data_IF_931727237393
#
_entry.id   IF_931727237393
#
_cell.length_a   1.000
_cell.length_b   1.000
_cell.length_c   1.000
_cell.angle_alpha   90.00
_cell.angle_beta   90.00
_cell.angle_gamma   90.00
#
_symmetry.space_group_name_H-M   'P 1'
#
loop_
_entity.id
_entity.type
_entity.pdbx_description
1 polymer ?
#
# COMPACT_ATOMS: atom_id res chain seq x y z
N UNK A 1 -75.42 -14.78 49.56
CA UNK A 1 -75.15 -14.89 47.55
C UNK A 1 -74.30 -13.86 47.48
N UNK A 2 -73.00 -14.50 47.28
CA UNK A 2 -72.07 -13.45 46.42
C UNK A 2 -71.55 -13.66 45.39
N UNK A 3 -71.81 -13.18 44.54
CA UNK A 3 -71.32 -13.81 43.11
C UNK A 3 -69.93 -13.21 43.14
N UNK A 4 -68.35 -14.10 43.19
CA UNK A 4 -66.84 -13.82 43.11
C UNK A 4 -66.88 -13.49 41.28
N UNK A 5 -66.62 -12.36 41.01
CA UNK A 5 -66.65 -12.94 39.25
C UNK A 5 -64.47 -12.33 39.58
N UNK A 6 -64.28 -14.03 39.28
CA UNK A 6 -62.61 -14.22 38.34
C UNK A 6 -62.35 -13.28 37.04
N UNK A 7 -61.71 -12.63 37.67
CA UNK A 7 -60.87 -11.90 36.50
C UNK A 7 -59.26 -12.48 35.88
N UNK A 8 -59.56 -12.98 34.83
CA UNK A 8 -58.16 -13.25 33.92
C UNK A 8 -57.07 -12.61 33.75
N UNK A 9 -56.42 -12.13 34.04
CA UNK A 9 -55.66 -11.05 33.69
C UNK A 9 -54.49 -12.01 32.97
N UNK A 10 -54.38 -11.58 31.37
CA UNK A 10 -53.75 -12.35 30.51
C UNK A 10 -52.18 -11.61 30.31
N UNK A 11 -51.10 -12.18 30.88
CA UNK A 11 -50.28 -11.84 30.49
C UNK A 11 -49.83 -11.77 29.49
N UNK A 12 -49.57 -11.21 28.46
CA UNK A 12 -48.88 -10.87 27.20
C UNK A 12 -47.47 -10.87 27.23
N UNK A 13 -46.59 -11.70 27.00
CA UNK A 13 -45.62 -11.85 26.93
C UNK A 13 -44.74 -11.10 25.34
N UNK A 14 -44.40 -10.26 25.06
CA UNK A 14 -43.89 -9.30 24.00
C UNK A 14 -42.53 -10.13 24.13
N UNK A 15 -42.58 -11.17 23.41
CA UNK A 15 -40.85 -11.42 22.83
C UNK A 15 -39.95 -10.25 21.99
N UNK A 16 -39.69 -9.77 22.39
CA UNK A 16 -38.98 -7.98 21.69
C UNK A 16 -37.92 -9.37 21.37
N UNK A 17 -37.62 -9.68 19.71
CA UNK A 17 -36.90 -10.56 19.22
C UNK A 17 -35.95 -9.25 18.74
N UNK A 18 -34.66 -9.33 19.51
CA UNK A 18 -33.61 -8.52 19.37
C UNK A 18 -33.07 -9.41 17.81
N UNK A 19 -33.34 -8.74 16.70
CA UNK A 19 -32.80 -9.06 15.31
C UNK A 19 -31.13 -8.51 15.63
N UNK A 20 -30.46 -9.54 15.97
CA UNK A 20 -28.71 -8.97 15.92
C UNK A 20 -28.81 -9.34 14.17
N UNK A 21 -28.70 -8.30 13.82
CA UNK A 21 -28.26 -7.93 12.46
C UNK A 21 -26.54 -8.83 12.11
N UNK A 22 -26.54 -9.99 12.12
CA UNK A 22 -25.04 -10.18 12.20
C UNK A 22 -24.32 -9.20 10.98
N UNK A 23 -23.63 -8.19 12.03
CA UNK A 23 -22.48 -7.94 11.02
C UNK A 23 -22.01 -8.31 10.06
N UNK A 24 -22.03 -8.67 9.14
CA UNK A 24 -21.37 -9.55 7.97
C UNK A 24 -19.57 -9.22 7.62
N UNK A 25 -19.07 -10.25 8.84
CA UNK A 25 -17.89 -10.08 8.38
C UNK A 25 -17.15 -9.65 7.36
N UNK A 26 -16.42 -8.50 6.61
CA UNK A 26 -15.62 -8.58 5.58
C UNK A 26 -14.45 -9.70 4.84
N UNK A 27 -14.29 -9.87 4.20
CA UNK A 27 -13.63 -10.58 3.33
C UNK A 27 -12.26 -10.62 3.43
N UNK A 28 -11.09 -11.39 2.88
CA UNK A 28 -10.46 -11.03 3.07
C UNK A 28 -9.69 -10.21 1.78
N UNK A 29 -10.51 -10.49 0.51
CA UNK A 29 -10.50 -9.28 -0.52
C UNK A 29 -10.84 -7.74 -0.12
N UNK A 30 -11.99 -7.64 0.82
CA UNK A 30 -12.75 -6.64 1.10
C UNK A 30 -11.74 -5.49 1.87
N UNK A 31 -10.96 -6.73 3.09
CA UNK A 31 -9.83 -5.99 3.70
C UNK A 31 -9.17 -5.59 3.03
N UNK A 32 -8.66 -6.02 1.74
CA UNK A 32 -7.04 -5.41 1.37
C UNK A 32 -7.74 -4.26 0.46
N UNK A 33 -8.53 -4.46 -0.07
CA UNK A 33 -9.41 -3.48 -1.16
C UNK A 33 -9.11 -1.87 -0.20
N UNK A 34 -9.96 -1.97 1.12
CA UNK A 34 -10.12 -0.90 2.17
C UNK A 34 -8.49 -0.52 2.37
N UNK A 35 -7.84 -1.61 2.67
CA UNK A 35 -6.13 -1.12 2.57
C UNK A 35 -5.94 -0.15 1.76
N UNK A 36 -5.84 -0.77 0.31
CA UNK A 36 -5.68 0.18 -0.44
C UNK A 36 -5.76 1.68 -0.79
N UNK A 37 -7.31 1.45 -0.81
CA UNK A 37 -8.31 2.83 -0.74
C UNK A 37 -7.79 3.80 0.64
N UNK A 38 -7.66 3.61 1.91
CA UNK A 38 -7.38 4.46 2.85
C UNK A 38 -6.37 5.28 2.63
N UNK A 39 -5.13 4.74 1.88
CA UNK A 39 -3.72 5.50 1.41
C UNK A 39 -3.84 6.41 0.07
N UNK A 40 -5.39 6.24 -0.47
CA UNK A 40 -5.66 7.16 -1.89
C UNK A 40 -5.37 8.45 -1.41
N UNK A 41 -5.01 9.50 -1.66
CA UNK A 41 -5.49 11.22 -1.60
C UNK A 41 -5.25 11.84 -2.87
N UNK A 42 -6.74 12.64 -3.00
CA UNK A 42 -7.00 13.42 -3.64
C UNK A 42 -5.37 14.30 -4.75
N UNK A 43 -4.94 14.45 -3.71
CA UNK A 43 -3.54 15.28 -4.64
C UNK A 43 -2.68 15.14 -3.15
N UNK A 44 -1.36 15.07 -3.49
CA UNK A 44 -0.18 15.07 -2.52
C UNK A 44 1.71 15.59 -2.68
N UNK A 45 1.67 16.27 -1.83
CA UNK A 45 3.30 16.91 -2.31
C UNK A 45 4.17 16.15 -1.52
N UNK A 46 5.44 15.52 -1.42
CA UNK A 46 5.58 15.01 -0.16
C UNK A 46 7.42 15.00 -0.90
N UNK A 47 8.36 15.05 0.42
CA UNK A 47 9.69 14.47 0.23
C UNK A 47 10.21 14.27 1.44
N UNK A 48 11.23 12.69 0.61
CA UNK A 48 11.42 11.59 1.20
C UNK A 48 12.86 11.03 1.61
N UNK A 49 13.11 10.51 2.67
CA UNK A 49 14.88 9.93 2.57
C UNK A 49 14.49 8.75 2.33
N UNK A 50 15.50 8.44 1.65
CA UNK A 50 16.09 6.66 1.35
C UNK A 50 17.55 6.25 1.39
N UNK A 51 17.28 5.57 2.48
CA UNK A 51 18.41 5.14 2.72
C UNK A 51 18.43 3.74 2.87
N UNK A 52 19.59 3.22 2.03
CA UNK A 52 19.42 2.08 1.43
C UNK A 52 21.50 1.77 2.13
N UNK A 53 20.87 0.32 2.61
CA UNK A 53 22.14 -0.01 3.52
C UNK A 53 22.18 -1.99 2.81
N UNK A 54 23.85 -2.04 2.74
CA UNK A 54 24.13 -3.21 2.09
C UNK A 54 24.37 -4.07 2.91
N UNK A 55 25.05 -5.33 3.02
CA UNK A 55 25.27 -6.52 3.97
C UNK A 55 26.35 -6.04 4.65
N UNK A 56 27.14 -5.44 4.26
CA UNK A 56 28.60 -4.84 4.81
C UNK A 56 28.22 -3.32 5.81
N UNK A 57 26.67 -2.81 5.72
CA UNK A 57 26.08 -2.04 6.45
C UNK A 57 26.87 -0.19 6.21
N UNK A 58 27.30 -0.86 4.74
CA UNK A 58 27.61 0.69 3.94
C UNK A 58 26.08 1.57 3.59
N UNK A 59 26.11 2.77 3.65
CA UNK A 59 24.68 3.55 3.53
C UNK A 59 25.14 3.90 2.21
N UNK A 60 24.33 4.39 1.42
CA UNK A 60 23.76 5.23 0.74
C UNK A 60 22.32 6.28 0.57
N UNK A 61 21.99 7.39 0.81
CA UNK A 61 20.87 8.36 1.37
C UNK A 61 20.61 8.95 0.26
N UNK A 62 19.44 9.23 0.10
CA UNK A 62 18.89 9.95 -0.96
C UNK A 62 17.53 10.37 -0.77
N UNK A 63 17.92 11.79 -1.65
CA UNK A 63 16.48 12.53 -1.29
C UNK A 63 15.48 12.62 -2.37
N UNK A 64 14.16 12.29 -2.31
CA UNK A 64 13.05 11.70 -3.62
C UNK A 64 12.05 12.90 -2.55
N UNK A 65 11.74 14.18 -4.12
CA UNK A 65 10.21 14.82 -4.13
C UNK A 65 9.18 13.70 -4.67
N UNK A 66 8.20 13.71 -4.33
CA UNK A 66 6.90 13.12 -4.79
C UNK A 66 5.51 14.02 -4.84
N UNK A 67 4.97 13.35 -6.19
CA UNK A 67 3.64 14.18 -6.27
C UNK A 67 2.65 13.35 -6.87
N UNK A 68 1.76 12.86 -6.19
CA UNK A 68 0.64 12.37 -6.71
C UNK A 68 -0.85 12.86 -6.70
N UNK A 69 -1.71 12.80 -7.81
CA UNK A 69 -3.24 12.65 -7.53
C UNK A 69 -3.99 11.89 -8.21
N UNK A 70 -4.86 12.01 -7.71
CA UNK A 70 -5.79 11.10 -8.32
C UNK A 70 -6.87 11.36 -10.07
N UNK A 71 -7.35 10.70 -10.63
CA UNK A 71 -7.79 10.85 -12.11
C UNK A 71 -9.00 9.90 -11.87
N UNK A 72 -9.73 10.43 -13.00
CA UNK A 72 -10.64 9.64 -13.84
C UNK A 72 -12.01 9.46 -12.39
N UNK A 73 -12.52 10.11 -11.63
CA UNK A 73 -13.00 9.79 -10.36
C UNK A 73 -12.61 8.95 -9.26
N UNK A 74 -11.35 8.73 -9.48
CA UNK A 74 -10.46 8.01 -8.13
C UNK A 74 -9.75 6.60 -9.02
N UNK A 75 -10.25 6.42 -9.95
CA UNK A 75 -10.03 5.27 -10.63
C UNK A 75 -8.28 5.13 -11.25
N UNK A 76 -7.31 6.35 -10.94
CA UNK A 76 -6.16 5.99 -11.55
C UNK A 76 -5.28 7.23 -10.64
N UNK A 77 -4.84 6.72 -10.23
CA UNK A 77 -3.67 7.55 -9.57
C UNK A 77 -2.24 7.62 -9.58
N UNK A 78 -1.67 9.10 -10.39
CA UNK A 78 -0.54 9.39 -10.74
C UNK A 78 0.31 9.87 -10.29
N UNK A 79 1.48 9.03 -10.45
CA UNK A 79 2.59 9.38 -9.39
C UNK A 79 4.06 10.23 -10.27
N UNK A 80 4.70 10.78 -9.75
CA UNK A 80 5.55 11.42 -10.47
C UNK A 80 6.95 11.42 -9.28
N UNK A 81 7.55 10.69 -9.37
CA UNK A 81 9.10 10.74 -8.34
C UNK A 81 10.05 11.27 -8.89
N UNK A 82 11.07 12.22 -8.11
CA UNK A 82 11.94 12.69 -8.57
C UNK A 82 12.83 12.87 -7.68
N UNK A 83 14.43 11.86 -7.73
CA UNK A 83 15.53 12.28 -7.30
C UNK A 83 16.51 13.51 -7.11
N UNK A 84 16.27 14.19 -6.04
CA UNK A 84 17.14 15.84 -5.64
C UNK A 84 18.25 15.16 -5.35
N UNK A 85 18.92 14.07 -4.23
CA UNK A 85 20.12 14.62 -4.22
C UNK A 85 20.06 12.52 -4.34
N UNK A 86 21.72 12.00 -3.98
CA UNK A 86 22.99 12.59 -4.29
C UNK A 86 22.89 12.96 -5.89
N UNK A 87 23.92 13.38 -6.07
CA UNK A 87 24.64 13.86 -7.41
C UNK A 87 24.60 13.18 -8.92
N UNK A 88 24.56 11.77 -8.50
CA UNK A 88 25.16 10.15 -9.27
C UNK A 88 23.20 9.68 -9.93
N UNK A 89 22.50 10.14 -8.87
CA UNK A 89 21.25 10.11 -8.96
C UNK A 89 20.46 11.11 -9.23
N UNK A 90 20.55 12.65 -9.20
CA UNK A 90 19.75 13.57 -9.21
C UNK A 90 19.32 13.92 -10.68
N UNK A 91 17.98 14.24 -10.83
CA UNK A 91 17.16 14.05 -11.47
C UNK A 91 16.35 12.85 -12.33
N UNK A 92 17.17 11.75 -12.36
CA UNK A 92 16.36 10.62 -12.23
C UNK A 92 14.83 10.52 -11.58
N UNK A 93 14.01 10.27 -12.62
CA UNK A 93 12.66 10.41 -12.16
C UNK A 93 11.66 9.38 -12.30
N UNK A 94 10.74 8.63 -12.32
CA UNK A 94 9.74 7.76 -12.06
C UNK A 94 8.47 8.45 -12.49
N UNK A 95 8.12 7.77 -13.43
CA UNK A 95 6.46 8.46 -13.38
C UNK A 95 5.83 6.99 -13.49
N UNK A 96 4.48 7.36 -12.76
CA UNK A 96 3.49 6.02 -12.32
C UNK A 96 2.01 6.32 -12.80
N UNK A 97 1.14 5.47 -13.53
CA UNK A 97 -0.05 5.76 -13.94
C UNK A 97 -0.40 4.24 -13.34
N UNK A 98 -1.17 4.40 -12.04
CA UNK A 98 -1.44 3.33 -11.61
C UNK A 98 -3.25 3.08 -11.83
N UNK A 99 -3.44 2.10 -12.38
CA UNK A 99 -5.48 2.04 -12.91
C UNK A 99 -5.58 0.57 -11.82
N UNK A 100 -6.69 1.01 -11.54
CA UNK A 100 -7.20 -0.31 -10.82
C UNK A 100 -8.06 -1.39 -11.20
N UNK A 101 -7.93 -1.51 -12.98
CA UNK A 101 -8.10 -2.54 -13.49
C UNK A 101 -7.24 -3.03 -14.56
N UNK A 102 -6.51 -2.58 -15.14
CA UNK A 102 -5.32 -3.15 -15.49
C UNK A 102 -3.94 -2.92 -15.24
N UNK A 103 -3.08 -3.60 -16.19
CA UNK A 103 -1.46 -2.71 -15.96
C UNK A 103 -1.03 -1.77 -15.65
N UNK A 104 -0.46 -1.62 -15.07
CA UNK A 104 0.04 0.26 -14.60
C UNK A 104 1.12 0.67 -15.85
N UNK A 105 0.77 2.16 -16.21
CA UNK A 105 2.43 2.09 -16.65
C UNK A 105 3.21 3.43 -16.19
N UNK A 106 4.56 2.41 -16.36
CA UNK A 106 5.78 3.40 -15.82
C UNK A 106 6.91 3.65 -16.82
N UNK A 107 7.35 4.77 -16.37
CA UNK A 107 8.35 5.33 -17.07
C UNK A 107 9.54 5.92 -16.33
N UNK A 108 11.07 5.18 -16.19
CA UNK A 108 12.24 5.84 -15.80
C UNK A 108 12.81 6.97 -16.52
N UNK A 109 13.02 8.17 -15.85
CA UNK A 109 14.31 8.94 -16.88
C UNK A 109 15.13 8.81 -16.34
N UNK A 110 16.78 8.80 -16.94
CA UNK A 110 18.08 9.07 -16.45
C UNK A 110 18.56 9.94 -17.34
N UNK A 111 18.43 10.51 -16.47
CA UNK A 111 19.41 12.12 -16.52
C UNK A 111 21.21 11.77 -17.35
N UNK A 112 21.41 11.21 -17.13
CA UNK A 112 23.04 10.69 -17.59
C UNK A 112 23.03 9.77 -19.02
N UNK A 113 21.88 9.75 -19.40
CA UNK A 113 21.60 8.55 -20.35
C UNK A 113 20.61 9.70 -21.53
N UNK A 114 20.10 10.92 -20.84
CA UNK A 114 19.10 11.74 -21.23
C UNK A 114 17.89 10.50 -22.31
N UNK A 115 17.54 9.91 -21.56
CA UNK A 115 16.55 8.89 -22.09
C UNK A 115 15.61 8.48 -20.86
N UNK A 116 14.74 8.27 -21.60
CA UNK A 116 13.16 7.95 -21.03
C UNK A 116 12.89 6.38 -21.31
N UNK A 117 12.64 5.70 -20.37
CA UNK A 117 11.66 3.97 -20.85
C UNK A 117 10.84 3.28 -19.94
N UNK A 118 9.95 2.15 -20.28
CA UNK A 118 9.19 1.74 -19.84
C UNK A 118 9.91 0.69 -18.84
N UNK A 119 9.24 0.54 -17.46
CA UNK A 119 9.54 -0.66 -17.01
C UNK A 119 8.13 -1.40 -17.71
N UNK A 120 8.50 -2.21 -18.12
CA UNK A 120 7.82 -3.70 -18.46
C UNK A 120 7.52 -4.68 -17.55
N UNK A 121 6.15 -5.56 -17.48
CA UNK A 121 5.70 -6.36 -16.83
C UNK A 121 7.11 -7.12 -16.32
N UNK A 122 7.99 -7.63 -16.90
CA UNK A 122 8.70 -8.67 -16.10
C UNK A 122 10.27 -7.85 -15.39
N UNK A 123 9.97 -6.77 -15.56
CA UNK A 123 10.71 -5.67 -14.60
C UNK A 123 10.23 -5.31 -13.50
N UNK A 124 8.68 -5.58 -13.04
CA UNK A 124 8.43 -4.72 -11.79
C UNK A 124 9.11 -5.25 -10.37
N UNK A 125 9.33 -6.77 -10.50
CA UNK A 125 9.80 -7.37 -9.85
C UNK A 125 11.37 -6.94 -9.33
N UNK A 126 12.16 -5.87 -10.40
CA UNK A 126 13.48 -5.71 -9.92
C UNK A 126 13.24 -4.65 -9.47
N UNK A 127 14.50 -4.43 -8.09
CA UNK A 127 15.35 -3.50 -7.39
C UNK A 127 14.65 -1.92 -8.12
N UNK A 128 14.21 -1.66 -7.12
CA UNK A 128 13.76 0.12 -7.04
C UNK A 128 14.89 0.65 -6.99
N UNK A 129 15.87 1.30 -8.08
CA UNK A 129 16.93 2.06 -8.03
C UNK A 129 18.15 1.63 -6.80
N UNK A 130 17.80 0.57 -6.95
CA UNK A 130 18.93 -0.72 -6.01
C UNK A 130 18.50 -0.23 -4.53
N UNK A 131 17.63 -0.20 -4.37
CA UNK A 131 16.73 -0.48 -2.95
C UNK A 131 15.90 -1.73 -2.64
N UNK A 132 16.03 -2.14 -1.71
CA UNK A 132 15.05 -3.39 -0.89
C UNK A 132 13.35 -3.34 -1.67
N UNK A 133 12.98 -2.30 -2.16
CA UNK A 133 11.84 -2.22 -2.39
C UNK A 133 11.72 -2.34 -4.02
N UNK A 134 10.49 -2.82 -4.88
CA UNK A 134 10.58 -3.30 -6.23
C UNK A 134 9.89 -2.00 -7.04
N UNK A 135 9.70 -2.10 -8.27
CA UNK A 135 9.19 -1.50 -9.32
C UNK A 135 6.97 -1.95 -8.92
N UNK A 136 7.22 -2.94 -8.58
CA UNK A 136 6.06 -3.35 -8.43
C UNK A 136 5.67 -3.27 -7.21
N UNK A 137 6.52 -2.57 -6.09
CA UNK A 137 6.01 -2.09 -4.86
C UNK A 137 5.62 -0.72 -4.80
N UNK A 138 5.50 0.10 -5.75
CA UNK A 138 5.38 1.69 -6.30
C UNK A 138 4.05 1.65 -6.41
N UNK A 139 3.26 0.57 -6.85
CA UNK A 139 1.45 0.57 -6.47
C UNK A 139 1.07 -0.64 -6.24
N UNK A 140 -0.62 -0.05 -5.82
CA UNK A 140 -1.28 -1.47 -5.59
C UNK A 140 -1.28 -2.46 -6.30
N UNK A 141 -1.45 -3.78 -5.81
CA UNK A 141 -1.60 -4.69 -6.91
C UNK A 141 -3.20 -5.12 -7.64
N UNK A 142 -3.14 -5.13 -8.48
CA UNK A 142 -4.67 -5.28 -9.03
C UNK A 142 -5.31 -6.78 -7.82
N UNK A 143 -5.94 -6.29 -7.62
CA UNK A 143 -6.89 -7.12 -6.29
C UNK A 143 -7.32 -8.99 -7.23
N UNK A 144 -7.91 -8.76 -8.51
CA UNK A 144 -7.94 -9.73 -8.99
C UNK A 144 -7.07 -10.89 -9.65
N UNK A 145 -5.76 -10.42 -9.40
CA UNK A 145 -4.22 -10.89 -9.48
C UNK A 145 -4.01 -11.70 -8.55
N UNK A 146 -4.93 -11.74 -7.48
CA UNK A 146 -4.49 -12.65 -6.18
C UNK A 146 -5.84 -13.03 -5.67
N UNK A 147 -5.31 -14.05 -4.50
CA UNK A 147 -6.04 -14.99 -3.82
C UNK A 147 -6.18 -14.35 -2.40
N UNK A 148 -7.15 -14.36 -1.87
CA UNK A 148 -6.94 -13.87 0.22
C UNK A 148 -7.17 -14.83 0.82
N UNK A 149 -6.87 -14.79 2.29
CA UNK A 149 -7.43 -15.64 3.11
C UNK A 149 -6.64 -14.81 4.75
N UNK A 150 -8.06 -15.23 5.19
CA UNK A 150 -7.31 -14.09 6.61
C UNK A 150 -7.31 -16.05 7.76
N UNK A 151 -5.73 -15.58 7.80
CA UNK A 151 -5.21 -16.22 8.69
C UNK A 151 -5.74 -16.82 10.04
N UNK A 152 -5.42 -15.77 10.68
CA UNK A 152 -5.42 -15.33 12.19
C UNK A 152 -6.05 -13.36 12.56
N UNK A 153 -6.03 -13.39 13.88
CA UNK A 153 -5.80 -11.82 14.13
C UNK A 153 -4.44 -11.98 14.93
N UNK A 154 -3.95 -10.80 14.93
CA UNK A 154 -2.12 -10.59 15.21
C UNK A 154 -2.11 -9.46 15.86
N UNK A 155 -1.63 -9.42 17.09
CA UNK A 155 -1.38 -7.91 17.59
C UNK A 155 0.21 -7.51 16.83
N UNK A 156 0.46 -6.37 16.21
CA UNK A 156 1.45 -5.19 15.85
C UNK A 156 1.68 -4.16 16.64
N UNK A 157 2.69 -4.08 17.03
CA UNK A 157 2.86 -2.53 17.69
C UNK A 157 1.84 -1.67 17.85
N UNK A 158 1.13 -2.51 19.09
CA UNK A 158 -0.14 -2.07 20.17
C UNK A 158 -1.11 -2.16 19.41
N UNK A 159 -1.43 -2.54 17.61
CA UNK A 159 -2.80 -2.35 17.12
C UNK A 159 -3.23 -3.87 16.87
N UNK A 160 -4.42 -4.58 16.67
CA UNK A 160 -4.82 -5.49 16.87
C UNK A 160 -5.13 -5.36 15.07
N UNK A 161 -4.47 -6.67 14.44
CA UNK A 161 -4.65 -6.90 12.79
C UNK A 161 -4.99 -8.09 12.76
N UNK A 162 -5.83 -7.84 11.24
CA UNK A 162 -5.82 -8.94 10.56
C UNK A 162 -4.57 -9.59 10.31
N UNK A 163 -4.17 -10.60 10.21
CA UNK A 163 -3.10 -11.17 9.50
C UNK A 163 -3.48 -12.11 7.92
N UNK A 164 -3.35 -11.60 6.87
CA UNK A 164 -4.24 -11.51 5.85
C UNK A 164 -2.53 -12.68 4.75
N UNK A 165 -3.10 -13.56 3.86
CA UNK A 165 -2.38 -14.38 2.82
C UNK A 165 -3.07 -13.79 1.86
N UNK A 166 -1.89 -13.60 1.18
CA UNK A 166 -1.97 -13.12 -0.25
C UNK A 166 -0.85 -13.72 -1.29
N UNK A 167 -1.97 -14.71 -2.20
CA UNK A 167 -0.86 -15.80 -3.10
C UNK A 167 -1.40 -15.50 -4.69
N UNK A 168 -0.50 -15.18 -5.64
CA UNK A 168 -0.55 -14.70 -6.87
C UNK A 168 -1.54 -15.94 -7.62
N UNK A 169 -2.41 -15.41 -8.41
CA UNK A 169 -3.64 -16.64 -9.54
C UNK A 169 -2.89 -17.47 -10.00
N UNK A 170 -1.22 -17.20 -10.63
CA UNK A 170 -0.49 -18.02 -11.82
C UNK A 170 0.69 -17.10 -11.65
N UNK A 171 1.94 -18.23 -12.18
CA UNK A 171 3.24 -18.05 -12.00
C UNK A 171 3.25 -16.28 -12.63
N UNK A 172 2.68 -15.68 -13.62
CA UNK A 172 2.96 -15.24 -14.68
C UNK A 172 2.59 -13.68 -13.56
N UNK A 173 1.76 -13.84 -12.57
CA UNK A 173 1.71 -12.70 -12.05
C UNK A 173 2.42 -12.69 -10.57
N UNK A 174 3.23 -13.96 -9.95
CA UNK A 174 4.02 -14.54 -9.29
C UNK A 174 5.73 -13.76 -9.83
N UNK A 175 6.07 -13.98 -11.13
CA UNK A 175 7.09 -13.35 -11.34
C UNK A 175 6.85 -11.57 -11.46
N UNK A 176 5.55 -11.48 -12.24
CA UNK A 176 5.92 -9.91 -12.17
C UNK A 176 5.98 -8.83 -10.52
N UNK A 177 5.58 -9.81 -9.58
CA UNK A 177 5.53 -9.13 -8.50
C UNK A 177 6.92 -9.74 -7.39
N UNK A 178 7.69 -10.60 -7.54
CA UNK A 178 8.77 -11.43 -7.17
C UNK A 178 8.50 -11.60 -5.96
N UNK A 179 7.08 -12.82 -5.78
CA UNK A 179 6.96 -13.36 -4.52
C UNK A 179 5.70 -14.38 -5.19
N UNK A 180 6.18 -15.53 -4.35
CA UNK A 180 5.31 -16.98 -4.41
C UNK A 180 3.73 -16.70 -3.70
N UNK A 181 4.20 -16.08 -2.20
CA UNK A 181 3.32 -16.05 -1.07
C UNK A 181 3.48 -14.48 -0.62
N UNK A 182 2.54 -13.27 0.10
CA UNK A 182 2.54 -12.27 0.71
C UNK A 182 1.90 -12.69 1.93
N UNK A 183 2.17 -12.01 3.61
CA UNK A 183 1.65 -12.05 4.47
C UNK A 183 1.52 -10.66 4.82
N UNK A 184 0.04 -10.21 4.81
CA UNK A 184 0.50 -8.55 5.07
C UNK A 184 -0.51 -8.47 6.76
N UNK A 185 -0.06 -7.58 7.44
CA UNK A 185 -0.82 -7.42 8.66
C UNK A 185 -1.55 -6.05 8.85
N UNK A 186 -2.94 -6.15 8.53
CA UNK A 186 -4.04 -4.89 8.17
C UNK A 186 -4.48 -4.25 9.77
N UNK A 187 -4.54 -2.95 9.92
CA UNK A 187 -4.70 -2.83 11.32
C UNK A 187 -6.18 -2.84 11.56
N UNK A 188 -7.19 -3.30 12.38
CA UNK A 188 -8.49 -3.46 12.34
C UNK A 188 -9.40 -2.06 12.56
N UNK A 189 -9.21 -1.02 12.88
CA UNK A 189 -9.48 -0.05 13.00
C UNK A 189 -9.20 1.20 11.59
N UNK A 190 -8.17 1.18 11.08
CA UNK A 190 -7.91 2.00 9.64
C UNK A 190 -7.68 1.69 8.79
N UNK A 191 -7.63 0.13 8.89
CA UNK A 191 -7.61 -0.67 7.45
C UNK A 191 -5.59 -0.64 6.92
N UNK A 192 -5.18 0.11 7.55
CA UNK A 192 -3.60 0.19 6.86
C UNK A 192 -2.73 -0.71 7.51
N UNK A 193 -2.12 -0.80 6.12
CA UNK A 193 -1.05 -2.03 6.37
C UNK A 193 -0.09 -1.81 7.41
N UNK A 194 0.72 -2.03 8.62
CA UNK A 194 1.63 -2.35 9.87
C UNK A 194 2.77 -3.11 9.16
N UNK A 195 2.78 -3.87 8.16
CA UNK A 195 3.87 -4.99 7.73
C UNK A 195 3.34 -5.57 6.90
N UNK A 196 4.70 -6.65 6.02
CA UNK A 196 4.11 -8.06 5.28
C UNK A 196 5.50 -8.69 5.12
N UNK A 197 5.01 -10.05 5.09
CA UNK A 197 6.13 -10.72 4.94
C UNK A 197 6.32 -11.59 3.86
N UNK A 198 7.42 -11.37 2.97
CA UNK A 198 7.45 -11.93 1.49
C UNK A 198 7.80 -13.03 1.32
N UNK A 199 7.58 -14.20 0.66
CA UNK A 199 8.20 -15.33 0.20
C UNK A 199 8.42 -15.34 -1.08
N UNK A 200 10.09 -15.80 -1.61
CA UNK A 200 10.29 -15.68 -3.06
C UNK A 200 9.81 -17.23 -3.92
N UNK A 201 10.10 -16.59 -5.07
CA UNK A 201 9.25 -18.11 -6.25
C UNK A 201 9.58 -19.33 -5.74
N UNK A 202 10.69 -19.78 -4.90
CA UNK A 202 11.10 -20.97 -4.11
C UNK A 202 9.92 -21.29 -3.05
N UNK A 203 9.73 -20.39 -2.69
CA UNK A 203 8.87 -20.47 -1.35
C UNK A 203 9.37 -20.07 -0.10
N UNK A 204 10.67 -19.66 -0.31
CA UNK A 204 11.58 -19.58 1.27
C UNK A 204 11.73 -18.09 1.73
N UNK A 205 11.56 -17.88 2.83
CA UNK A 205 11.58 -16.31 3.74
C UNK A 205 12.64 -15.13 2.74
N UNK A 206 11.73 -13.55 1.85
CA UNK A 206 13.09 -13.05 1.14
C UNK A 206 12.67 -11.83 1.80
N UNK A 207 11.90 -11.75 2.63
CA UNK A 207 11.32 -9.71 2.71
C UNK A 207 10.97 -10.06 3.96
N UNK A 208 10.96 -9.23 4.71
CA UNK A 208 10.08 -8.34 5.42
C UNK A 208 9.99 -6.79 5.66
N UNK A 209 8.47 -6.37 5.44
CA UNK A 209 8.37 -5.11 5.51
C UNK A 209 7.80 -4.85 7.32
N UNK A 210 8.31 -3.42 7.54
CA UNK A 210 7.32 -2.88 9.14
C UNK A 210 7.22 -1.46 8.45
N UNK A 211 6.23 -1.48 9.20
CA UNK A 211 5.63 0.24 9.32
C UNK A 211 5.83 0.67 10.57
N UNK A 212 6.87 2.26 10.58
CA UNK A 212 7.14 2.59 11.68
C UNK A 212 5.97 3.36 12.41
N UNK A 213 5.78 4.15 11.42
CA UNK A 213 4.96 5.63 11.61
C UNK A 213 3.83 5.58 10.63
N UNK A 214 3.36 6.13 11.17
CA UNK A 214 1.77 6.48 10.01
C UNK A 214 1.04 8.02 10.47
N UNK A 215 0.44 8.06 9.48
CA UNK A 215 0.22 10.11 9.58
C UNK A 215 -1.17 9.61 8.82
N UNK A 216 -2.14 10.22 9.69
CA UNK A 216 -3.51 10.61 8.94
C UNK A 216 -2.94 11.99 8.12
N UNK A 217 -3.19 12.04 6.92
CA UNK A 217 -2.82 13.33 6.20
C UNK A 217 -4.40 13.91 5.78
N UNK A 218 -5.49 13.29 5.64
CA UNK A 218 -6.50 13.82 5.54
C UNK A 218 -7.61 13.21 6.34
N UNK A 219 -7.85 13.95 7.57
CA UNK A 219 -8.76 14.14 8.65
C UNK A 219 -10.04 14.24 8.28
N UNK A 220 -10.71 14.60 7.24
CA UNK A 220 -11.71 14.71 6.76
C UNK A 220 -12.31 13.00 5.87
N UNK A 221 -11.51 12.69 5.45
CA UNK A 221 -11.83 11.66 4.55
C UNK A 221 -11.26 10.17 4.87
N UNK A 222 -10.60 10.31 6.25
CA UNK A 222 -9.68 9.69 7.15
C UNK A 222 -8.61 8.96 5.90
N UNK A 223 -7.73 9.82 5.34
CA UNK A 223 -6.62 8.67 4.50
C UNK A 223 -5.55 8.94 5.26
N UNK A 224 -4.75 7.43 5.03
CA UNK A 224 -3.30 8.13 5.85
C UNK A 224 -2.39 7.31 5.18
N UNK A 225 -0.86 8.02 5.31
CA UNK A 225 0.03 7.51 4.44
C UNK A 225 1.14 6.76 5.41
N UNK A 226 1.65 5.87 5.33
CA UNK A 226 3.08 5.60 5.97
C UNK A 226 4.33 6.23 5.65
N UNK A 227 4.60 6.83 6.62
CA UNK A 227 5.62 8.05 6.71
C UNK A 227 6.84 7.26 7.23
N UNK A 228 7.05 6.01 7.70
CA UNK A 228 8.47 5.52 8.18
C UNK A 228 8.29 4.32 7.49
N UNK A 229 8.86 3.69 6.79
CA UNK A 229 9.02 2.42 6.20
C UNK A 229 10.39 1.46 6.08
N UNK A 230 10.55 0.37 6.94
CA UNK A 230 11.75 -0.46 6.92
C UNK A 230 11.49 -2.17 5.81
N UNK A 231 12.27 -2.24 5.09
CA UNK A 231 12.24 -3.30 4.27
C UNK A 231 13.30 -4.22 4.17
N UNK A 232 13.74 -5.26 4.71
CA UNK A 232 14.56 -6.32 5.24
C UNK A 232 14.49 -7.37 4.51
N UNK A 233 15.57 -7.31 3.72
CA UNK A 233 16.09 -8.64 2.90
C UNK A 233 16.45 -9.44 3.60
N UNK A 234 16.00 -11.21 3.78
CA UNK A 234 16.50 -11.85 5.16
C UNK A 234 17.63 -12.73 4.13
N UNK A 235 17.27 -12.82 2.96
CA UNK A 235 18.88 -13.22 2.47
C UNK A 235 20.09 -13.19 1.99
N UNK A 236 19.58 -11.54 1.75
CA UNK A 236 21.01 -10.79 1.65
C UNK A 236 21.47 -10.22 2.97
N UNK A 237 20.94 -10.11 3.77
CA UNK A 237 21.08 -9.20 4.97
C UNK A 237 21.23 -7.37 4.67
N UNK A 238 20.84 -7.81 4.10
CA UNK A 238 20.13 -5.76 3.22
C UNK A 238 18.80 -4.83 4.06
N UNK A 239 18.94 -4.17 3.91
CA UNK A 239 17.50 -3.14 4.09
C UNK A 239 17.49 -2.00 3.63
N UNK A 240 16.56 -1.76 3.64
CA UNK A 240 15.91 -0.29 3.10
C UNK A 240 15.34 0.58 3.57
N UNK A 241 15.83 1.99 3.94
CA UNK A 241 14.59 2.89 5.42
C UNK A 241 14.04 4.06 3.82
N UNK A 242 12.53 3.79 4.04
CA UNK A 242 11.72 4.89 3.20
C UNK A 242 11.06 5.77 4.28
N UNK A 243 11.34 7.15 4.77
CA UNK A 243 11.02 8.07 5.42
C UNK A 243 10.23 9.15 4.77
N UNK A 244 9.13 9.56 5.16
CA UNK A 244 8.77 10.77 4.35
C UNK A 244 8.78 11.46 4.94
N UNK A 245 9.61 12.80 5.15
CA UNK A 245 10.17 13.92 6.12
C UNK A 245 8.95 15.13 6.32
N UNK A 246 8.21 15.33 5.03
CA UNK A 246 7.44 16.40 4.63
C UNK A 246 6.24 15.78 3.72
N UNK A 247 5.20 15.62 3.97
CA UNK A 247 3.90 15.31 3.26
C UNK A 247 2.66 16.54 3.34
N UNK A 248 2.20 16.93 2.42
CA UNK A 248 1.11 18.08 2.61
C UNK A 248 0.04 17.63 1.36
N UNK A 249 -1.51 17.64 1.81
CA UNK A 249 -2.73 17.23 0.99
C UNK A 249 -2.57 19.13 -0.16
N UNK A 250 -2.67 18.30 -1.35
CA UNK A 250 -2.71 19.11 -2.47
C UNK A 250 -3.35 19.16 -3.40
N UNK A 251 -5.20 19.09 -3.60
CA UNK A 251 -5.61 18.22 -4.65
C UNK A 251 -5.55 19.77 -5.69
N UNK A 252 -4.83 20.74 -5.66
CA UNK A 252 -4.64 21.09 -6.95
C UNK A 252 -3.26 21.19 -7.51
N UNK A 253 -2.42 20.02 -7.26
CA UNK A 253 -1.43 19.57 -7.77
C UNK A 253 -1.41 19.55 -9.56
N UNK A 254 -0.97 20.02 -10.01
CA UNK A 254 -1.25 20.76 -11.64
C UNK A 254 -0.55 19.17 -12.55
N UNK A 255 -2.09 18.63 -13.33
CA UNK A 255 -1.79 17.83 -14.48
C UNK A 255 -0.76 17.48 -15.30
N UNK A 256 0.43 19.11 -15.61
CA UNK A 256 0.95 19.16 -16.44
C UNK A 256 2.52 17.82 -16.12
N UNK A 257 2.76 17.97 -14.62
CA UNK A 257 3.52 17.23 -13.79
C UNK A 257 3.35 15.67 -14.36
N UNK A 258 2.57 15.04 -14.66
CA UNK A 258 2.03 13.76 -14.84
C UNK A 258 2.47 13.62 -16.39
N UNK A 259 3.44 14.04 -16.98
CA UNK A 259 3.39 13.69 -18.46
C UNK A 259 5.15 13.36 -18.53
N UNK A 260 5.09 12.64 -19.85
CA UNK A 260 7.02 12.06 -20.12
C UNK A 260 7.80 13.11 -20.47
N UNK A 261 7.27 14.15 -20.93
CA UNK A 261 7.98 15.45 -21.02
C UNK A 261 7.58 15.96 -20.12
N UNK A 262 7.02 16.11 -19.21
CA UNK A 262 7.43 16.91 -17.83
C UNK A 262 8.52 15.92 -16.84
N UNK A 263 8.27 14.26 -17.18
CA UNK A 263 9.09 13.73 -16.42
C UNK A 263 10.94 13.89 -17.46
N UNK A 264 10.99 13.91 -18.19
CA UNK A 264 12.43 14.69 -18.95
C UNK A 264 12.46 15.86 -18.67
N UNK A 265 11.87 17.06 -17.87
CA UNK A 265 12.77 18.17 -17.71
C UNK A 265 13.87 18.13 -16.40
N UNK A 266 14.60 18.21 -16.17
CA UNK A 266 15.34 18.43 -15.35
C UNK A 266 16.06 19.71 -14.80
#
# INVERSE_FOLDING_TARGET
MNKIKFLAVLLAVLVIGSSLAAQEELTAKQIMDKAFDVTKLAGSEAVSTMTIIDSKGRERVREIAMVTKLFDNGETEKRLLRFLSPTDVKGTGLLVFDYEQKDDDMWLFLPALRKTRRIVSTERAKSFMGSEFSYADMTPPILDDFTYRILREKEVDNTLCWEIEMVPVNEDVADENGFSRRIAYIGKQDFVIRGAVYYDLEGELHKELSVLEIKEVDSVNHRYRPTHMVMVNKQDNRKSILKINQIQLNPDVKDDYFTTRYLERY
#
